data_IF_574796328171
#
_entry.id   IF_574796328171
#
_cell.length_a   1.000
_cell.length_b   1.000
_cell.length_c   1.000
_cell.angle_alpha   90.00
_cell.angle_beta   90.00
_cell.angle_gamma   90.00
#
_symmetry.space_group_name_H-M   'P 1'
#
loop_
_entity.id
_entity.type
_entity.pdbx_description
1 polymer ?
#
# COMPACT_ATOMS: atom_id res chain seq x y z
N UNK A 1 -2.40 8.82 0.56
CA UNK A 1 -3.84 7.89 0.84
C UNK A 1 -3.70 7.73 2.38
N UNK A 2 -4.52 7.92 2.68
CA UNK A 2 -5.22 7.67 4.10
C UNK A 2 -5.96 6.23 3.99
N UNK A 3 -5.75 5.64 5.14
CA UNK A 3 -6.65 4.19 5.39
C UNK A 3 -7.39 4.13 6.70
N UNK A 4 -8.51 4.22 7.31
CA UNK A 4 -9.31 4.64 8.34
C UNK A 4 -9.43 2.96 8.31
N UNK A 5 -9.00 2.22 9.37
CA UNK A 5 -9.41 1.23 9.81
C UNK A 5 -10.42 0.98 10.76
N UNK A 6 -10.89 2.09 11.40
CA UNK A 6 -11.54 2.52 12.71
C UNK A 6 -13.23 2.12 11.76
N UNK A 7 -13.28 2.21 10.30
CA UNK A 7 -14.95 1.81 9.76
C UNK A 7 -15.30 0.25 9.63
N UNK A 8 -16.21 0.13 9.63
CA UNK A 8 -16.71 -1.12 8.63
C UNK A 8 -17.58 -1.08 7.27
N UNK A 9 -17.64 -1.36 6.30
CA UNK A 9 -15.95 -1.36 5.78
C UNK A 9 -14.91 -0.49 5.57
N UNK A 10 -13.59 -0.52 5.75
CA UNK A 10 -12.64 -0.01 6.04
C UNK A 10 -12.68 1.20 4.66
N UNK A 11 -12.16 2.07 5.37
CA UNK A 11 -12.44 3.75 4.63
C UNK A 11 -11.13 4.31 3.49
N UNK A 12 -10.86 4.30 2.24
CA UNK A 12 -9.90 4.81 1.89
C UNK A 12 -9.94 6.17 1.68
N UNK A 13 -9.13 7.09 1.73
CA UNK A 13 -9.21 8.56 1.48
C UNK A 13 -8.13 9.00 0.41
N UNK A 14 -8.33 9.69 -0.06
CA UNK A 14 -7.55 10.13 -1.35
C UNK A 14 -6.99 11.55 -0.82
N UNK A 15 -6.22 12.05 -0.92
CA UNK A 15 -5.83 13.32 -0.83
C UNK A 15 -5.68 14.25 0.59
N UNK A 16 -6.43 15.53 1.05
CA UNK A 16 -5.59 15.61 2.08
C UNK A 16 -6.89 15.12 3.34
N UNK A 17 -6.45 15.06 4.59
CA UNK A 17 -7.35 14.77 5.90
C UNK A 17 -6.99 15.11 7.10
N UNK A 18 -8.03 15.40 7.76
CA UNK A 18 -8.07 16.23 8.89
C UNK A 18 -7.11 14.88 10.47
N UNK A 19 -7.21 13.69 9.72
CA UNK A 19 -7.10 12.20 10.81
C UNK A 19 -5.56 12.19 10.63
N UNK A 20 -5.65 12.16 11.99
CA UNK A 20 -4.21 11.83 12.65
C UNK A 20 -3.80 10.06 12.63
N UNK A 21 -2.75 10.09 11.54
CA UNK A 21 -2.32 8.43 11.42
C UNK A 21 -1.30 7.72 12.97
N UNK A 22 -2.27 6.68 13.04
CA UNK A 22 -1.33 5.99 13.78
C UNK A 22 0.17 5.41 13.62
N UNK A 23 0.15 4.86 12.53
CA UNK A 23 1.20 4.63 11.53
C UNK A 23 1.27 5.55 9.99
N UNK A 24 2.83 5.78 9.76
CA UNK A 24 2.57 6.54 8.39
C UNK A 24 3.93 5.58 7.62
N UNK A 25 3.19 5.32 6.41
CA UNK A 25 4.52 4.57 5.45
C UNK A 25 5.05 5.47 4.57
N UNK A 26 6.08 6.01 4.29
CA UNK A 26 6.49 6.35 2.67
C UNK A 26 7.36 5.34 2.35
N UNK A 27 7.12 5.49 1.11
CA UNK A 27 8.00 4.74 -0.35
C UNK A 27 7.86 5.53 -1.24
N UNK A 28 8.85 5.22 -2.23
CA UNK A 28 8.86 5.26 -3.50
C UNK A 28 7.75 5.01 -4.33
N UNK A 29 7.45 5.37 -5.31
CA UNK A 29 6.32 5.28 -6.46
C UNK A 29 6.79 3.74 -6.93
N UNK A 30 7.79 3.35 -7.26
CA UNK A 30 7.89 2.06 -7.96
C UNK A 30 7.77 0.64 -6.65
N UNK A 31 8.32 1.28 -5.32
CA UNK A 31 8.09 0.46 -4.23
C UNK A 31 6.68 0.41 -3.80
N UNK A 32 5.95 1.54 -4.08
CA UNK A 32 4.64 1.26 -3.24
C UNK A 32 3.72 0.45 -4.90
N UNK A 33 4.69 0.36 -6.26
CA UNK A 33 4.15 -0.03 -6.78
C UNK A 33 4.00 -1.71 -6.96
N UNK A 34 5.16 -2.17 -6.84
CA UNK A 34 5.76 -3.51 -6.69
C UNK A 34 5.47 -3.98 -5.12
N UNK A 35 5.09 -3.43 -3.79
CA UNK A 35 4.29 -3.07 -2.81
C UNK A 35 2.64 -3.59 -3.62
N UNK A 36 1.80 -2.90 -3.79
CA UNK A 36 0.61 -3.35 -4.51
C UNK A 36 0.72 -4.87 -5.31
N UNK A 37 1.46 -4.62 -6.22
CA UNK A 37 1.20 -5.59 -7.16
C UNK A 37 1.95 -7.05 -6.85
N UNK A 38 2.20 -6.88 -5.02
CA UNK A 38 2.37 -8.25 -3.93
C UNK A 38 3.66 -9.17 -4.79
N UNK A 39 5.05 -8.34 -5.19
CA UNK A 39 6.07 -7.93 -5.56
C UNK A 39 7.43 -7.82 -4.68
N UNK A 40 6.86 -7.62 -3.25
CA UNK A 40 8.14 -6.72 -2.81
C UNK A 40 7.84 -7.61 -1.53
N UNK A 41 8.89 -8.03 -0.81
CA UNK A 41 9.44 -8.70 0.64
C UNK A 41 8.84 -7.76 1.26
N UNK A 42 8.28 -7.18 1.91
CA UNK A 42 8.08 -5.70 2.56
C UNK A 42 8.79 -6.07 4.12
N UNK A 43 8.95 -6.53 4.88
CA UNK A 43 9.85 -6.63 6.05
C UNK A 43 11.66 -6.54 5.68
N UNK A 44 11.62 -7.05 4.19
CA UNK A 44 13.44 -7.08 3.98
C UNK A 44 13.20 -5.09 3.54
N UNK A 45 11.71 -5.28 2.41
CA UNK A 45 11.94 -3.65 2.07
C UNK A 45 11.88 -2.17 3.16
N UNK A 46 11.27 -2.66 4.38
CA UNK A 46 11.79 -1.60 5.78
C UNK A 46 13.43 -2.12 6.27
N UNK A 47 13.66 -3.39 6.47
CA UNK A 47 14.95 -3.26 7.23
C UNK A 47 15.98 -2.59 6.35
N UNK A 48 15.55 -2.18 4.73
CA UNK A 48 17.05 -2.10 3.75
C UNK A 48 16.40 -0.18 3.48
N UNK A 49 15.49 0.31 4.17
CA UNK A 49 14.94 1.85 4.46
C UNK A 49 14.24 2.04 3.14
N UNK A 50 13.78 1.06 2.30
CA UNK A 50 12.80 0.92 0.73
C UNK A 50 11.13 1.26 1.01
N UNK A 51 11.56 1.06 2.45
CA UNK A 51 9.92 1.60 3.46
C UNK A 51 9.68 1.95 4.80
N UNK A 52 10.02 3.40 4.95
CA UNK A 52 9.93 3.76 5.62
C UNK A 52 8.51 3.87 6.83
N UNK A 53 8.73 3.23 7.75
CA UNK A 53 7.68 3.31 8.53
C UNK A 53 7.82 3.88 10.04
N UNK A 54 6.55 5.11 10.24
CA UNK A 54 6.75 6.00 11.49
C UNK A 54 5.40 5.12 12.07
N UNK A 55 5.56 4.66 13.33
CA UNK A 55 4.67 4.51 14.04
C UNK A 55 4.41 3.20 14.56
N UNK A 56 4.08 2.16 15.58
CA UNK A 56 4.50 0.79 16.18
C UNK A 56 4.08 -0.23 15.10
N UNK A 57 5.27 -1.11 14.78
CA UNK A 57 5.27 -2.34 13.90
C UNK A 57 4.35 -2.83 13.86
N UNK A 58 3.71 -3.92 15.12
CA UNK A 58 2.80 -4.60 15.11
C UNK A 58 1.73 -3.85 14.48
N UNK A 59 1.24 -2.63 14.64
CA UNK A 59 -0.01 -1.90 13.74
C UNK A 59 0.48 -2.16 12.14
N UNK A 60 1.50 -1.48 12.02
CA UNK A 60 1.78 -1.57 10.41
C UNK A 60 1.37 -3.10 9.87
N UNK A 61 1.75 -4.37 10.92
CA UNK A 61 1.39 -5.49 10.10
C UNK A 61 -0.04 -5.97 10.25
N UNK A 62 -0.77 -5.21 11.13
CA UNK A 62 -2.25 -4.99 11.28
C UNK A 62 -2.81 -4.52 9.80
N UNK A 63 -2.37 -3.64 9.59
CA UNK A 63 -2.88 -3.25 8.92
C UNK A 63 -2.66 -3.91 6.49
N UNK A 64 -1.40 -4.60 7.17
CA UNK A 64 -1.02 -5.36 5.61
C UNK A 64 -2.18 -6.31 5.62
N UNK A 65 -2.26 -6.91 6.50
CA UNK A 65 -3.63 -8.07 6.49
C UNK A 65 -4.96 -7.40 6.60
N UNK A 66 -5.50 -6.05 7.05
CA UNK A 66 -6.62 -5.23 6.60
C UNK A 66 -6.65 -4.90 4.91
N UNK A 67 -5.38 -4.99 4.48
CA UNK A 67 -5.30 -4.59 2.66
C UNK A 67 -5.00 -5.44 2.10
N UNK A 68 -5.40 -6.81 2.56
CA UNK A 68 -5.03 -7.95 1.73
C UNK A 68 -6.16 -7.84 0.36
N UNK A 69 -7.38 -7.54 1.12
CA UNK A 69 -8.25 -8.20 -0.40
C UNK A 69 -8.03 -6.96 -1.06
N UNK A 70 -7.82 -6.09 -0.85
CA UNK A 70 -7.38 -4.59 -1.63
C UNK A 70 -6.67 -5.04 -3.12
N UNK A 71 -5.49 -5.74 -2.76
CA UNK A 71 -4.45 -6.00 -3.73
C UNK A 71 -5.19 -6.31 -5.05
N UNK A 72 -6.25 -7.16 -5.24
CA UNK A 72 -6.66 -7.19 -6.40
C UNK A 72 -7.17 -6.35 -7.33
N UNK A 73 -7.80 -5.41 -6.30
CA UNK A 73 -8.14 -4.45 -7.01
C UNK A 73 -6.87 -3.11 -7.79
N UNK A 74 -6.29 -3.58 -7.48
CA UNK A 74 -4.89 -1.91 -8.00
C UNK A 74 -4.55 -2.64 -9.47
N UNK A 75 -4.85 -3.94 -9.83
CA UNK A 75 -4.62 -4.51 -11.15
C UNK A 75 -5.63 -4.13 -11.90
N UNK A 76 -6.88 -4.47 -11.48
CA UNK A 76 -8.31 -3.72 -11.96
C UNK A 76 -7.91 -2.18 -12.17
N UNK A 77 -7.91 -1.45 -11.52
CA UNK A 77 -7.70 -0.05 -11.74
C UNK A 77 -6.38 0.09 -12.66
N UNK A 78 -5.34 -0.58 -13.07
CA UNK A 78 -4.68 0.12 -13.61
C UNK A 78 -5.08 -0.57 -15.17
N UNK A 79 -5.91 -1.62 -15.37
CA UNK A 79 -6.33 -2.05 -16.79
C UNK A 79 -7.66 -0.91 -17.05
N UNK A 80 -8.24 -0.63 -16.11
CA UNK A 80 -9.26 0.79 -16.13
C UNK A 80 -8.84 2.32 -16.52
N UNK A 81 -7.40 2.52 -16.29
CA UNK A 81 -6.21 3.58 -16.50
C UNK A 81 -5.63 3.20 -17.72
N UNK A 82 -6.19 1.75 -18.50
CA UNK A 82 -5.02 1.77 -19.66
C UNK A 82 -3.22 1.95 -19.64
N UNK A 83 -3.26 1.68 -18.40
CA UNK A 83 -2.06 1.53 -17.83
C UNK A 83 -0.65 0.01 -17.92
N UNK A 84 -0.88 -0.54 -19.47
CA UNK A 84 -0.58 -1.76 -19.65
C UNK A 84 1.35 -1.79 -19.22
N UNK A 85 1.68 -0.81 -19.46
CA UNK A 85 3.48 -0.51 -19.04
C UNK A 85 3.27 -0.70 -17.71
N UNK A 86 2.56 -0.58 -16.81
CA UNK A 86 2.58 -0.80 -15.09
C UNK A 86 1.82 -2.17 -14.82
N UNK A 87 0.94 -2.75 -16.12
CA UNK A 87 0.63 -4.08 -15.63
C UNK A 87 1.51 -5.28 -16.04
N UNK A 88 2.48 -4.44 -17.49
CA UNK A 88 3.65 -6.14 -17.80
C UNK A 88 4.66 -5.57 -16.73
N UNK A 89 4.95 -4.74 -15.98
CA UNK A 89 5.83 -4.36 -15.01
C UNK A 89 5.70 -4.57 -13.31
N UNK A 90 5.86 -5.44 -12.25
CA UNK A 90 7.20 -6.38 -12.65
C UNK A 90 6.82 -7.50 -13.31
N UNK A 91 7.36 -8.31 -14.32
CA UNK A 91 7.55 -9.64 -14.97
C UNK A 91 6.53 -11.07 -14.15
N UNK A 92 6.06 -12.11 -14.14
CA UNK A 92 6.11 -12.79 -13.18
C UNK A 92 6.53 -13.44 -12.67
#
# INVERSE_FOLDING_TARGET
>A
MTIDCTKDPVEIITGDTGLIPEITMNMHALTSHLFWMQKLPVMSAITRGQIKVKGPLPKAMRLLSVIKPIYKNYRIVLAEMERDDLLAFPPD
#
